data_IF_581638932177
#
_entry.id   IF_581638932177
#
_cell.length_a   1.000
_cell.length_b   1.000
_cell.length_c   1.000
_cell.angle_alpha   90.00
_cell.angle_beta   90.00
_cell.angle_gamma   90.00
#
_symmetry.space_group_name_H-M   'P 1'
#
loop_
_entity.id
_entity.type
_entity.pdbx_description
1 polymer ?
#
# COMPACT_ATOMS: atom_id res chain seq x y z
N UNK A 1 24.74 27.55 16.09
CA UNK A 1 24.95 26.45 14.93
C UNK A 1 23.45 26.03 15.12
N UNK A 2 23.18 25.91 13.73
CA UNK A 2 22.17 25.04 13.26
C UNK A 2 22.52 23.54 12.63
N UNK A 3 22.31 22.66 13.58
CA UNK A 3 22.91 21.30 13.44
C UNK A 3 21.65 20.84 12.08
N UNK A 4 22.06 19.82 11.13
CA UNK A 4 21.43 19.21 10.72
C UNK A 4 20.89 17.73 11.57
N UNK A 5 19.35 17.50 11.21
CA UNK A 5 18.37 16.74 12.38
C UNK A 5 18.05 15.62 10.72
N UNK A 6 17.11 16.19 9.80
CA UNK A 6 16.29 14.89 9.34
C UNK A 6 15.43 15.46 8.27
N UNK A 7 15.32 15.02 7.25
CA UNK A 7 14.72 15.39 5.82
C UNK A 7 13.00 15.08 5.97
N UNK A 8 11.91 15.54 5.86
CA UNK A 8 10.68 15.04 5.62
C UNK A 8 9.63 15.90 4.81
N UNK A 9 8.63 15.74 5.22
CA UNK A 9 7.60 16.25 4.59
C UNK A 9 6.86 17.31 5.52
N UNK A 10 6.58 18.56 5.22
CA UNK A 10 6.29 19.49 5.58
C UNK A 10 4.46 19.55 5.18
N UNK A 11 3.36 20.35 6.02
CA UNK A 11 2.05 20.39 5.79
C UNK A 11 1.83 21.07 7.23
N UNK A 12 0.47 21.52 6.73
CA UNK A 12 -0.35 22.34 7.65
C UNK A 12 -1.18 21.35 8.73
N UNK A 13 -1.34 21.23 9.92
CA UNK A 13 -1.95 20.29 10.95
C UNK A 13 -1.13 20.59 11.92
N UNK A 14 -1.94 19.36 13.36
CA UNK A 14 -0.93 19.25 14.62
C UNK A 14 0.44 18.20 14.02
N UNK A 15 0.27 17.54 13.18
CA UNK A 15 2.09 16.86 13.18
C UNK A 15 2.02 17.84 11.77
N UNK A 16 3.49 19.20 12.09
CA UNK A 16 3.85 19.72 10.74
C UNK A 16 4.73 18.94 9.72
N UNK A 17 5.32 18.05 10.43
CA UNK A 17 6.85 17.63 9.50
C UNK A 17 6.91 16.04 9.72
N UNK A 18 6.89 15.24 8.98
CA UNK A 18 6.76 13.66 8.96
C UNK A 18 8.40 13.67 8.40
N UNK A 19 9.43 13.26 9.48
CA UNK A 19 10.20 12.70 8.78
C UNK A 19 10.60 11.08 7.99
N UNK A 20 11.04 11.52 7.20
CA UNK A 20 11.18 10.44 5.76
C UNK A 20 12.89 9.82 5.89
N UNK A 21 14.22 10.84 6.41
CA UNK A 21 15.55 10.63 5.89
C UNK A 21 15.78 11.18 7.16
N UNK A 22 16.87 10.70 7.74
CA UNK A 22 18.21 11.01 8.76
C UNK A 22 19.47 11.02 8.51
N UNK A 23 19.11 11.08 7.15
CA UNK A 23 20.51 10.85 6.42
C UNK A 23 20.89 11.91 5.19
N UNK A 24 22.01 12.57 5.37
CA UNK A 24 22.21 13.72 4.19
C UNK A 24 22.07 13.27 2.70
N UNK A 25 22.36 12.22 2.96
CA UNK A 25 22.85 11.25 1.62
C UNK A 25 21.21 11.37 0.69
N UNK A 26 20.25 11.57 1.24
CA UNK A 26 18.74 11.74 0.81
C UNK A 26 18.16 13.45 0.51
N UNK A 27 19.35 14.01 0.66
CA UNK A 27 18.91 15.86 0.36
C UNK A 27 17.86 16.16 -0.98
N UNK A 28 16.34 16.66 -0.49
CA UNK A 28 15.52 16.35 -1.04
C UNK A 28 16.25 17.40 -2.32
N UNK A 29 16.16 17.09 -3.94
CA UNK A 29 16.29 17.83 -4.98
C UNK A 29 15.19 18.78 -5.13
N UNK A 30 14.88 20.00 -5.44
CA UNK A 30 14.13 21.12 -5.50
C UNK A 30 12.73 20.62 -4.55
N UNK A 31 12.63 20.74 -3.70
CA UNK A 31 12.11 20.37 -2.43
C UNK A 31 11.27 19.01 -2.38
N UNK A 32 12.25 17.98 -3.66
CA UNK A 32 11.55 16.36 -3.60
C UNK A 32 12.70 15.46 -3.51
N UNK A 33 12.01 14.25 -2.76
CA UNK A 33 12.91 13.18 -2.71
C UNK A 33 13.20 12.57 -4.51
N UNK A 34 14.45 12.15 -4.28
CA UNK A 34 14.88 11.37 -5.96
C UNK A 34 14.12 10.47 -5.95
N UNK A 35 13.98 9.79 -7.34
CA UNK A 35 13.31 8.48 -7.71
C UNK A 35 13.90 7.34 -7.05
N UNK A 36 15.32 7.91 -6.51
CA UNK A 36 16.44 6.39 -6.13
C UNK A 36 15.83 6.24 -4.86
N UNK A 37 15.59 7.31 -3.78
CA UNK A 37 15.20 7.10 -2.31
C UNK A 37 14.00 6.50 -2.30
N UNK A 38 12.59 6.63 -3.55
CA UNK A 38 11.57 5.69 -3.28
C UNK A 38 11.84 4.67 -3.53
N UNK A 39 12.93 4.26 -4.60
CA UNK A 39 13.03 2.69 -5.12
C UNK A 39 14.04 2.13 -3.41
N UNK A 40 14.83 2.75 -2.92
CA UNK A 40 15.18 1.95 -1.90
C UNK A 40 14.42 1.82 -0.76
N UNK A 41 13.48 2.81 -0.38
CA UNK A 41 12.43 2.48 0.78
C UNK A 41 11.60 1.47 0.63
N UNK A 42 11.18 1.11 -0.88
CA UNK A 42 9.83 0.43 -1.55
C UNK A 42 10.55 -0.89 -1.26
N UNK A 43 11.76 -1.21 -1.36
CA UNK A 43 12.93 -2.56 -2.02
C UNK A 43 12.70 -2.81 -0.87
N UNK A 44 12.94 -2.00 0.23
CA UNK A 44 13.54 -2.61 2.47
C UNK A 44 12.16 -3.08 2.62
N UNK A 45 11.28 -2.66 2.03
CA UNK A 45 9.72 -3.03 2.55
C UNK A 45 9.23 -4.39 2.12
N UNK A 46 9.72 -4.42 1.05
CA UNK A 46 9.21 -5.63 -0.19
C UNK A 46 10.31 -6.68 0.41
N UNK A 47 11.68 -6.47 0.84
CA UNK A 47 12.05 -7.64 1.15
C UNK A 47 11.79 -7.81 2.82
N UNK A 48 11.73 -7.11 3.51
CA UNK A 48 11.07 -7.60 4.27
C UNK A 48 9.98 -8.42 4.51
N UNK A 49 8.57 -8.55 3.71
CA UNK A 49 7.92 -8.88 3.57
C UNK A 49 8.22 -10.62 2.88
N UNK A 50 9.12 -10.38 1.88
CA UNK A 50 9.84 -11.87 1.62
C UNK A 50 10.23 -12.04 3.15
N UNK A 51 10.88 -11.46 3.54
CA UNK A 51 11.57 -12.52 4.85
C UNK A 51 10.88 -13.26 5.19
N UNK A 52 9.58 -12.50 5.77
CA UNK A 52 8.78 -12.50 6.70
C UNK A 52 8.01 -13.79 6.30
N UNK A 53 7.89 -13.96 4.74
CA UNK A 53 6.95 -15.11 3.98
C UNK A 53 6.16 -14.96 3.93
N UNK A 54 5.55 -13.55 4.09
CA UNK A 54 3.69 -13.14 3.92
C UNK A 54 3.65 -13.11 2.12
N UNK A 55 4.62 -13.32 1.38
CA UNK A 55 4.76 -13.62 -0.20
C UNK A 55 5.37 -14.64 -0.19
N UNK A 56 4.67 -15.86 -0.63
CA UNK A 56 5.01 -17.31 -0.76
C UNK A 56 3.68 -17.81 -1.58
N UNK A 57 3.85 -18.66 -2.11
CA UNK A 57 2.88 -19.78 -3.07
C UNK A 57 1.36 -20.17 -2.74
N UNK A 58 1.14 -19.75 -1.23
CA UNK A 58 -0.17 -19.71 -0.52
C UNK A 58 -0.47 -18.32 -0.48
N UNK A 59 0.00 -17.43 -0.66
CA UNK A 59 -0.39 -16.13 -0.37
C UNK A 59 0.20 -15.47 -1.18
N UNK A 60 -0.49 -13.85 -2.19
CA UNK A 60 -0.02 -13.06 -2.80
C UNK A 60 -1.08 -11.52 -2.53
N UNK A 61 -1.44 -11.59 -1.58
CA UNK A 61 -2.00 -10.46 -0.74
C UNK A 61 -1.48 -9.91 0.59
N UNK A 62 -1.06 -8.99 0.78
CA UNK A 62 -0.44 -8.30 1.54
C UNK A 62 -0.61 -7.08 1.49
N UNK A 63 0.20 -6.53 2.88
CA UNK A 63 0.75 -4.82 2.95
C UNK A 63 2.08 -4.89 2.50
N UNK A 64 2.38 -4.37 2.02
CA UNK A 64 3.74 -3.80 1.24
C UNK A 64 4.09 -2.92 2.03
N UNK A 65 3.28 -1.25 2.23
CA UNK A 65 3.76 -0.12 3.05
C UNK A 65 2.84 -0.54 4.31
N UNK A 66 3.80 0.26 5.55
CA UNK A 66 2.62 0.72 6.88
C UNK A 66 3.13 1.30 7.39
N UNK A 67 3.06 2.58 6.72
CA UNK A 67 3.52 3.90 7.23
C UNK A 67 4.66 3.89 8.36
N UNK A 68 4.55 4.71 9.37
CA UNK A 68 6.15 4.67 10.33
C UNK A 68 6.80 3.27 10.63
N UNK A 69 5.97 1.91 10.37
CA UNK A 69 6.27 0.37 10.69
C UNK A 69 7.82 0.70 9.10
N UNK A 70 7.49 1.00 8.16
CA UNK A 70 8.40 0.81 7.06
C UNK A 70 9.35 2.32 6.83
N UNK A 71 9.27 3.65 7.90
CA UNK A 71 9.51 4.28 7.61
C UNK A 71 9.44 5.25 6.63
N UNK A 72 7.81 5.15 6.42
CA UNK A 72 7.00 6.02 5.09
C UNK A 72 6.14 6.77 5.49
N UNK A 73 5.83 7.32 6.79
CA UNK A 73 4.83 7.83 7.29
C UNK A 73 3.77 8.42 6.81
N UNK A 74 2.83 7.82 6.74
CA UNK A 74 1.37 8.62 5.95
C UNK A 74 1.18 7.96 4.70
N UNK A 75 2.24 7.01 4.10
CA UNK A 75 2.08 6.03 2.81
C UNK A 75 1.50 4.39 3.35
N UNK A 76 0.47 4.44 2.94
CA UNK A 76 -0.27 2.63 3.13
C UNK A 76 -0.24 2.02 0.97
N UNK A 77 0.41 1.02 1.73
CA UNK A 77 0.33 0.15 -0.23
C UNK A 77 0.24 -1.42 0.08
N UNK A 78 -1.10 -1.72 -0.44
CA UNK A 78 -1.56 -2.68 -0.49
C UNK A 78 -1.25 -3.69 -1.29
N UNK A 79 -0.72 -4.73 -1.49
CA UNK A 79 -0.59 -5.57 -2.63
C UNK A 79 -1.57 -6.68 -2.58
N UNK A 80 -1.78 -7.26 -4.36
CA UNK A 80 -3.02 -8.05 -4.21
C UNK A 80 -2.49 -8.62 -5.64
N UNK A 81 -1.92 -9.93 -5.70
CA UNK A 81 -1.30 -10.28 -7.04
C UNK A 81 -0.95 -9.18 -8.05
N UNK A 82 -0.09 -8.41 -7.92
CA UNK A 82 0.04 -7.96 -9.34
C UNK A 82 -0.29 -6.55 -9.07
N UNK A 83 -1.70 -5.70 -8.28
CA UNK A 83 -1.65 -4.54 -8.17
C UNK A 83 -1.79 -4.51 -7.20
N UNK A 84 -0.99 -2.87 -6.65
CA UNK A 84 -0.36 -2.25 -5.98
C UNK A 84 -1.72 -1.13 -5.33
N UNK A 85 -2.13 -1.52 -5.07
CA UNK A 85 -3.15 -0.29 -3.95
C UNK A 85 -2.91 0.88 -3.26
N UNK A 86 -2.68 1.98 -3.12
CA UNK A 86 -1.62 3.20 -2.77
C UNK A 86 -2.68 4.32 -2.00
N UNK A 87 -2.92 4.57 -0.68
CA UNK A 87 -3.28 5.54 0.05
C UNK A 87 -2.43 6.28 0.83
N UNK A 88 -2.33 7.67 0.21
CA UNK A 88 -1.56 8.78 0.86
C UNK A 88 -2.54 9.14 1.93
N UNK A 89 -1.90 9.56 3.25
CA UNK A 89 -2.71 9.88 4.87
C UNK A 89 -1.88 11.32 4.95
N UNK A 90 -0.56 12.12 3.88
CA UNK A 90 -0.31 13.10 4.53
C UNK A 90 -0.15 13.77 2.60
N UNK A 91 -0.09 15.68 2.77
CA UNK A 91 0.08 16.40 1.59
C UNK A 91 1.21 15.65 0.82
N UNK A 92 2.56 15.42 1.34
CA UNK A 92 3.83 15.29 0.86
C UNK A 92 3.31 13.47 0.02
N UNK A 93 2.68 12.89 0.64
CA UNK A 93 2.91 11.38 -0.17
C UNK A 93 2.03 11.26 -0.85
N UNK A 94 0.93 12.04 -1.08
CA UNK A 94 -0.16 12.35 -2.48
C UNK A 94 1.24 13.02 -3.39
N UNK A 95 1.59 14.17 -3.08
CA UNK A 95 2.46 14.69 -4.29
C UNK A 95 3.49 13.78 -4.81
N UNK A 96 3.65 13.00 -4.30
CA UNK A 96 4.96 11.98 -4.32
C UNK A 96 5.11 10.63 -5.04
N UNK A 97 3.08 10.63 -5.60
CA UNK A 97 2.79 9.40 -6.00
C UNK A 97 3.34 8.63 -7.20
N UNK A 98 3.43 10.00 -8.37
CA UNK A 98 4.16 9.46 -9.69
C UNK A 98 5.86 8.63 -9.28
N UNK A 99 6.12 9.50 -8.60
CA UNK A 99 7.31 8.74 -8.08
C UNK A 99 7.57 7.30 -7.04
N UNK A 100 6.67 7.32 -6.16
CA UNK A 100 6.09 6.07 -6.17
C UNK A 100 5.49 5.30 -6.60
N UNK A 101 4.52 5.48 -7.58
CA UNK A 101 4.13 4.56 -8.42
C UNK A 101 5.57 3.81 -9.64
N UNK A 102 6.26 4.94 -9.75
CA UNK A 102 7.71 4.51 -10.68
C UNK A 102 8.50 3.64 -10.38
N UNK A 103 8.41 4.04 -8.52
CA UNK A 103 9.67 2.79 -7.83
C UNK A 103 8.79 1.69 -7.24
N UNK A 104 7.21 1.71 -7.42
CA UNK A 104 6.93 0.40 -7.50
C UNK A 104 7.18 -0.83 -8.51
N UNK A 105 7.28 -0.19 -9.82
CA UNK A 105 7.02 -0.08 -11.08
C UNK A 105 8.68 -1.19 -11.01
N UNK A 106 9.99 -0.24 -10.81
CA UNK A 106 10.97 -1.53 -10.63
C UNK A 106 11.24 -2.01 -9.47
N UNK A 107 10.66 -1.70 -8.58
CA UNK A 107 10.30 -3.17 -7.14
C UNK A 107 9.96 -4.74 -8.06
N UNK A 108 8.60 -4.39 -8.31
CA UNK A 108 7.89 -5.56 -8.86
C UNK A 108 8.54 -6.42 -10.72
N UNK A 109 9.03 -4.99 -10.91
CA UNK A 109 9.40 -5.28 -12.67
C UNK A 109 8.29 -5.61 -13.16
N UNK A 110 8.00 -6.65 -13.92
CA UNK A 110 6.96 -7.45 -14.75
C UNK A 110 5.74 -8.09 -13.95
N UNK A 111 6.22 -8.54 -12.76
CA UNK A 111 4.94 -9.33 -11.58
C UNK A 111 3.81 -7.94 -11.21
N UNK A 112 4.45 -6.58 -11.57
CA UNK A 112 3.90 -5.49 -11.51
C UNK A 112 2.44 -5.24 -12.63
N UNK A 113 1.07 -5.10 -12.46
CA UNK A 113 -0.32 -5.55 -13.47
C UNK A 113 -0.38 -3.78 -13.19
N UNK A 114 -0.72 -3.18 -12.43
CA UNK A 114 -1.25 -2.05 -11.79
C UNK A 114 -0.73 -1.28 -11.13
N UNK A 115 -1.10 -0.34 -10.57
CA UNK A 115 -1.07 1.22 -9.52
C UNK A 115 -2.25 1.64 -9.30
N UNK A 116 -2.67 2.08 -8.25
CA UNK A 116 -4.13 2.19 -8.09
C UNK A 116 -4.17 3.42 -6.92
N UNK A 117 -4.12 4.11 -7.21
CA UNK A 117 -3.97 5.58 -5.88
C UNK A 117 -5.73 5.58 -5.67
N UNK A 118 -5.47 5.38 -4.00
CA UNK A 118 -7.06 5.24 -3.49
C UNK A 118 -7.13 6.09 -2.09
N UNK A 119 -6.22 7.70 -2.65
CA UNK A 119 -6.10 8.85 -1.57
C UNK A 119 -7.28 9.53 -1.35
N UNK A 120 -8.68 9.45 -2.14
CA UNK A 120 -9.57 10.66 -2.24
C UNK A 120 -10.05 10.69 -0.41
N UNK A 121 -10.23 9.48 0.20
CA UNK A 121 -10.79 8.87 1.27
C UNK A 121 -9.85 9.47 2.48
N UNK A 122 -8.40 9.62 2.38
CA UNK A 122 -7.49 9.53 3.27
C UNK A 122 -6.64 10.72 3.43
N UNK A 123 -6.12 11.26 2.02
CA UNK A 123 -5.40 12.43 1.83
C UNK A 123 -5.99 13.48 2.54
N UNK A 124 -4.59 14.49 3.13
CA UNK A 124 -5.72 15.62 4.03
C UNK A 124 -6.10 17.07 3.03
N UNK A 125 -7.38 16.55 2.71
CA UNK A 125 -8.54 17.83 1.79
C UNK A 125 -8.25 18.94 2.23
N UNK A 126 -8.22 19.47 3.21
CA UNK A 126 -7.23 20.85 3.81
C UNK A 126 -5.98 21.41 3.11
N UNK A 127 -5.38 20.42 2.43
CA UNK A 127 -3.89 20.96 1.90
C UNK A 127 -4.20 21.45 0.41
N UNK A 128 -5.29 21.83 -0.13
CA UNK A 128 -5.81 22.55 -1.29
C UNK A 128 -5.55 21.32 -2.65
N UNK A 129 -5.68 20.24 -2.03
CA UNK A 129 -5.13 19.49 -3.28
C UNK A 129 -6.20 18.85 -4.35
N UNK A 130 -6.17 18.56 -5.38
CA UNK A 130 -7.40 17.85 -6.12
C UNK A 130 -7.34 16.69 -6.09
N UNK A 131 -8.15 16.12 -5.28
CA UNK A 131 -8.21 14.45 -5.04
C UNK A 131 -8.69 13.44 -5.66
N UNK A 132 -8.72 12.52 -5.96
CA UNK A 132 -9.79 11.39 -6.97
C UNK A 132 -8.69 10.35 -6.81
N UNK A 133 -10.01 8.87 -6.73
CA UNK A 133 -9.42 8.09 -7.18
C UNK A 133 -8.99 7.79 -8.45
N UNK A 134 -8.05 6.63 -8.77
CA UNK A 134 -7.48 7.25 -9.91
C UNK A 134 -6.32 5.70 -9.92
N UNK A 135 -6.37 5.40 -11.48
CA UNK A 135 -5.20 4.92 -12.04
C UNK A 135 -3.61 5.57 -12.00
N UNK A 136 -2.93 5.40 -11.66
CA UNK A 136 -1.96 5.74 -11.47
C UNK A 136 -0.53 5.17 -12.72
N UNK A 137 -1.10 3.90 -12.96
CA UNK A 137 -0.67 3.12 -14.16
C UNK A 137 -1.18 1.75 -14.37
N UNK A 138 -1.36 1.22 -15.48
CA UNK A 138 -1.34 0.31 -15.82
C UNK A 138 -1.08 -0.62 -16.89
N UNK A 139 -0.53 -1.50 -17.00
CA UNK A 139 0.08 -2.61 -18.07
C UNK A 139 -1.44 -2.71 -19.08
N UNK A 140 -0.86 -2.64 -20.29
CA UNK A 140 -2.14 -2.51 -21.66
C UNK A 140 -2.49 -3.65 -21.74
N UNK A 141 -2.09 -4.45 -21.45
CA UNK A 141 -3.28 -6.33 -21.16
C UNK A 141 -3.67 -6.59 -19.87
N UNK A 142 -3.74 -5.46 -18.95
CA UNK A 142 -4.57 -5.77 -17.75
C UNK A 142 -5.69 -5.09 -17.99
N UNK A 143 -6.87 -6.19 -17.94
CA UNK A 143 -8.25 -6.11 -17.11
C UNK A 143 -8.69 -5.88 -15.99
N UNK A 144 -9.71 -4.92 -15.95
CA UNK A 144 -10.03 -4.93 -14.63
C UNK A 144 -11.60 -5.26 -14.64
N UNK A 145 -10.68 -6.69 -13.75
CA UNK A 145 -12.24 -7.92 -13.61
C UNK A 145 -12.04 -7.91 -11.92
N UNK A 146 -12.25 -8.67 -11.40
CA UNK A 146 -12.60 -9.09 -9.96
C UNK A 146 -11.50 -9.92 -9.64
N UNK A 147 -9.89 -9.67 -9.38
CA UNK A 147 -9.19 -9.98 -8.91
C UNK A 147 -9.21 -11.24 -7.86
N UNK A 148 -9.01 -12.26 -8.45
CA UNK A 148 -8.97 -13.38 -7.51
C UNK A 148 -7.54 -13.00 -6.77
N UNK A 149 -7.38 -13.51 -5.18
CA UNK A 149 -5.94 -13.60 -4.42
C UNK A 149 -6.04 -14.45 -3.51
N UNK A 150 -4.92 -14.84 -3.40
CA UNK A 150 -4.48 -16.14 -2.68
C UNK A 150 -4.50 -15.41 -0.98
N UNK A 151 -4.95 -16.25 -0.29
CA UNK A 151 -4.37 -16.09 1.32
C UNK A 151 -4.57 -17.21 1.97
N UNK A 152 -3.27 -17.97 2.31
CA UNK A 152 -3.65 -19.02 3.13
C UNK A 152 -4.05 -20.96 2.26
N UNK A 153 -3.61 -20.27 0.80
CA UNK A 153 -4.02 -21.37 0.28
C UNK A 153 -6.29 -21.33 -0.36
N UNK A 154 -6.66 -20.48 0.14
CA UNK A 154 -7.96 -19.86 0.11
C UNK A 154 -8.21 -18.64 -0.97
N UNK A 155 -8.82 -18.46 -2.03
CA UNK A 155 -8.73 -17.73 -2.78
C UNK A 155 -10.46 -16.58 -2.45
N UNK A 156 -9.92 -15.37 -2.54
CA UNK A 156 -10.69 -14.37 -2.27
C UNK A 156 -10.91 -13.56 -3.53
N UNK A 157 -12.13 -12.84 -3.73
CA UNK A 157 -11.52 -11.76 -5.04
C UNK A 157 -12.01 -10.42 -4.09
N UNK A 158 -11.13 -10.02 -4.39
CA UNK A 158 -10.63 -8.44 -3.95
C UNK A 158 -11.21 -7.45 -5.11
N UNK A 159 -12.26 -6.39 -4.23
CA UNK A 159 -12.02 -4.75 -5.34
C UNK A 159 -11.43 -3.74 -4.69
N UNK A 160 -10.65 -3.19 -5.49
CA UNK A 160 -10.09 -2.29 -4.46
C UNK A 160 -10.49 -0.89 -4.88
N UNK A 161 -11.59 -0.57 -6.34
CA UNK A 161 -12.41 0.37 -6.56
C UNK A 161 -13.96 0.29 -5.34
N UNK A 162 -14.40 -0.26 -5.48
CA UNK A 162 -15.93 0.02 -4.87
C UNK A 162 -15.45 -1.09 -3.31
N UNK A 163 -14.58 -1.92 -2.73
CA UNK A 163 -14.25 -2.13 -2.01
C UNK A 163 -13.75 -0.84 -0.55
N UNK A 164 -14.43 -1.54 0.35
CA UNK A 164 -13.56 -0.49 1.81
C UNK A 164 -12.15 -0.68 1.98
N UNK A 165 -11.74 0.24 2.62
CA UNK A 165 -10.36 0.39 2.72
C UNK A 165 -9.55 0.96 1.19
N UNK A 166 -8.22 -0.54 1.39
CA UNK A 166 -7.98 -0.71 0.08
C UNK A 166 -8.24 -2.15 -0.79
N UNK A 167 -9.37 -2.58 -0.62
CA UNK A 167 -10.28 -3.27 -1.47
C UNK A 167 -10.57 -4.85 -0.72
N UNK A 168 -9.47 -4.77 0.91
CA UNK A 168 -9.82 -6.23 1.28
C UNK A 168 -9.11 -5.57 2.88
N UNK A 169 -9.63 -7.18 3.90
CA UNK A 169 -9.13 -6.29 4.77
C UNK A 169 -7.89 -7.62 5.57
N UNK A 170 -6.59 -7.37 5.07
CA UNK A 170 -5.43 -8.12 5.17
C UNK A 170 -5.20 -8.23 6.55
N UNK A 171 -5.92 -7.50 7.69
CA UNK A 171 -5.57 -7.43 8.82
C UNK A 171 -5.80 -8.28 9.39
N UNK A 172 -6.89 -8.88 8.97
CA UNK A 172 -7.68 -10.22 9.61
C UNK A 172 -7.50 -11.41 8.93
N UNK A 173 -6.26 -11.77 8.30
CA UNK A 173 -5.86 -12.97 7.77
C UNK A 173 -5.60 -14.20 8.90
N UNK A 174 -5.25 -14.01 10.29
CA UNK A 174 -4.91 -15.57 10.80
C UNK A 174 -6.56 -14.99 11.38
N UNK A 175 -7.71 -14.32 12.05
CA UNK A 175 -8.87 -14.47 12.58
C UNK A 175 -9.79 -15.08 11.41
N UNK A 176 -9.59 -14.87 9.90
CA UNK A 176 -10.07 -15.94 9.04
C UNK A 176 -9.39 -17.03 9.17
N UNK A 177 -8.25 -17.49 9.57
CA UNK A 177 -7.71 -18.82 9.33
C UNK A 177 -8.08 -19.36 10.43
N UNK A 178 -8.29 -19.33 11.84
CA UNK A 178 -8.76 -19.56 12.63
C UNK A 178 -9.95 -19.97 12.96
N UNK A 179 -10.88 -19.09 12.34
CA UNK A 179 -12.10 -19.26 12.04
C UNK A 179 -12.80 -20.61 11.02
N UNK A 180 -12.00 -20.52 10.40
CA UNK A 180 -11.73 -21.65 9.23
C UNK A 180 -11.37 -22.91 10.06
N UNK A 181 -10.43 -23.05 10.63
CA UNK A 181 -9.47 -24.26 11.40
C UNK A 181 -11.33 -24.71 12.39
N UNK A 182 -11.56 -23.85 13.22
CA UNK A 182 -12.74 -24.00 13.85
C UNK A 182 -14.00 -24.66 13.15
N UNK A 183 -14.35 -24.06 11.94
CA UNK A 183 -14.94 -24.31 11.02
C UNK A 183 -14.93 -25.68 10.44
N UNK A 184 -14.26 -26.66 10.74
CA UNK A 184 -14.05 -28.12 10.15
C UNK A 184 -15.45 -28.84 10.76
N UNK A 185 -16.18 -29.29 9.67
CA UNK A 185 -17.25 -30.10 10.10
C UNK A 185 -18.27 -29.48 10.74
N UNK A 186 -18.57 -28.15 10.85
CA UNK A 186 -19.51 -27.61 11.51
C UNK A 186 -20.40 -26.80 10.27
N UNK A 187 -21.74 -27.09 10.81
CA UNK A 187 -22.63 -25.75 9.77
C UNK A 187 -22.16 -24.43 10.45
N UNK A 188 -21.66 -23.10 9.73
CA UNK A 188 -21.82 -21.66 9.88
C UNK A 188 -22.23 -20.91 9.64
N UNK A 189 -22.95 -20.19 9.99
CA UNK A 189 -23.60 -19.10 9.41
C UNK A 189 -22.45 -17.64 9.83
N UNK A 190 -22.00 -16.69 8.74
CA UNK A 190 -21.85 -15.38 8.61
C UNK A 190 -22.86 -14.60 8.20
N UNK A 191 -22.89 -14.01 9.46
CA UNK A 191 -23.66 -12.81 9.35
C UNK A 191 -22.29 -11.33 9.01
N UNK A 192 -23.30 -10.40 8.44
CA UNK A 192 -22.58 -9.35 7.82
C UNK A 192 -20.82 -9.36 6.83
N UNK A 193 -21.34 -10.20 5.75
CA UNK A 193 -19.89 -10.94 4.90
C UNK A 193 -19.49 -10.12 4.09
N UNK A 194 -18.36 -9.92 3.98
CA UNK A 194 -18.16 -7.96 3.15
C UNK A 194 -17.66 -8.98 1.58
N UNK A 195 -17.21 -9.98 1.15
CA UNK A 195 -16.76 -10.49 0.18
C UNK A 195 -17.35 -11.87 0.03
N UNK A 196 -18.51 -11.81 -0.72
CA UNK A 196 -18.84 -12.86 -1.63
C UNK A 196 -17.90 -13.66 -1.92
N UNK A 197 -18.30 -15.28 -1.77
CA UNK A 197 -17.33 -16.16 -2.65
C UNK A 197 -18.75 -16.73 -3.52
N UNK A 198 -18.58 -16.44 -4.39
CA UNK A 198 -19.23 -17.15 -5.61
C UNK A 198 -18.65 -18.50 -5.90
#
# INVERSE_FOLDING_TARGET
DREFLAYGHYQVGSISVRVLAFDQEYEPVDGEFELGFWVEKLYLAYKMRRTLGVDNGQTNCYRLVHGEGDNLPGLIIDYYDGVAVVQAHSAGMYLSEEKICEALKQCYGGALKAVYDKSEGTAPFKAGLELGDKYLWRRDDFKEEECPVLENGKSFLVNWEKGQKTGFFLDQRDNREMVGEQSRGKRVLNLFCYTDRK
#
